data_IF_269645325146
#
_entry.id   IF_269645325146
#
_cell.length_a   1.000
_cell.length_b   1.000
_cell.length_c   1.000
_cell.angle_alpha   90.00
_cell.angle_beta   90.00
_cell.angle_gamma   90.00
#
_symmetry.space_group_name_H-M   'P 1'
#
loop_
_entity.id
_entity.type
_entity.pdbx_description
1 polymer ?
#
# COMPACT_ATOMS: atom_id res chain seq x y z
N UNK A 1 -6.10 -8.39 -8.07
CA UNK A 1 -6.16 -8.64 -6.82
C UNK A 1 -4.72 -7.74 -6.22
N UNK A 2 -5.03 -6.50 -5.48
CA UNK A 2 -3.57 -5.85 -5.09
C UNK A 2 -3.19 -6.71 -3.68
N UNK A 3 -2.11 -7.02 -3.37
CA UNK A 3 -1.48 -7.77 -2.58
C UNK A 3 -1.11 -6.58 -1.59
N UNK A 4 -0.74 -6.86 -0.12
CA UNK A 4 -0.31 -5.96 0.75
C UNK A 4 1.05 -5.84 -0.13
N UNK A 5 2.15 -6.91 -0.02
CA UNK A 5 3.23 -6.62 -1.16
C UNK A 5 3.11 -5.14 -1.61
N UNK A 6 2.06 -4.94 -2.65
CA UNK A 6 2.38 -3.69 -3.43
C UNK A 6 2.03 -2.32 -2.74
N UNK A 7 1.44 -2.13 -1.86
CA UNK A 7 1.34 -0.92 -1.38
C UNK A 7 3.31 -0.62 -0.28
N UNK A 8 3.74 -1.19 -0.25
CA UNK A 8 4.92 -0.94 -0.18
C UNK A 8 6.20 -0.91 -1.56
N UNK A 9 5.30 -0.86 -2.71
CA UNK A 9 6.03 -0.53 -4.36
C UNK A 9 5.59 0.67 -4.50
N UNK A 10 4.51 1.23 -4.50
CA UNK A 10 3.77 2.24 -5.10
C UNK A 10 3.97 3.65 -4.47
N UNK A 11 4.65 4.18 -5.02
CA UNK A 11 4.64 5.74 -4.72
C UNK A 11 3.85 7.04 -5.63
N UNK A 12 3.11 8.02 -5.12
CA UNK A 12 2.78 9.29 -5.51
C UNK A 12 3.47 9.80 -6.17
N UNK A 13 3.14 10.33 -7.54
CA UNK A 13 3.49 10.61 -8.57
C UNK A 13 2.88 12.20 -9.01
N UNK A 14 2.15 12.52 -8.47
CA UNK A 14 1.11 13.88 -8.40
C UNK A 14 1.99 15.20 -8.75
N UNK A 15 2.23 16.08 -9.76
CA UNK A 15 3.07 17.13 -9.58
C UNK A 15 3.25 17.83 -8.32
N UNK A 16 4.75 18.38 -7.97
CA UNK A 16 5.02 18.61 -6.87
C UNK A 16 5.29 17.44 -5.38
N UNK A 17 4.69 16.55 -6.23
CA UNK A 17 4.79 15.48 -4.50
C UNK A 17 5.77 14.30 -4.43
N UNK A 18 6.92 15.54 -3.69
CA UNK A 18 8.80 15.11 -4.13
C UNK A 18 9.25 14.73 -3.05
N UNK A 19 8.44 14.78 -1.69
CA UNK A 19 8.37 14.23 -0.29
C UNK A 19 7.53 13.89 0.67
N UNK A 20 7.53 12.77 1.27
CA UNK A 20 6.46 11.54 1.85
C UNK A 20 5.21 10.92 0.75
N UNK A 21 5.76 10.75 -0.01
CA UNK A 21 4.51 9.94 -1.43
C UNK A 21 5.11 8.69 -1.55
N UNK A 22 5.43 7.73 -0.38
CA UNK A 22 5.29 6.77 -0.71
C UNK A 22 5.83 6.50 1.14
N UNK A 23 5.44 5.29 1.70
CA UNK A 23 3.88 4.34 1.13
C UNK A 23 3.22 5.32 1.05
N UNK A 24 2.16 4.47 -0.05
CA UNK A 24 0.75 4.80 0.31
C UNK A 24 0.11 3.89 1.14
N UNK A 25 -1.04 4.98 1.77
CA UNK A 25 -1.77 4.42 3.12
C UNK A 25 -2.85 4.09 2.94
N UNK A 26 -3.33 2.68 3.25
CA UNK A 26 -4.49 2.22 2.88
C UNK A 26 -5.71 2.66 4.14
N UNK A 27 -6.88 3.05 3.50
CA UNK A 27 -7.65 3.68 4.47
C UNK A 27 -8.59 2.81 5.64
N UNK A 28 -8.19 1.56 5.30
CA UNK A 28 -9.14 0.57 6.11
C UNK A 28 -8.89 -0.57 6.06
N UNK A 29 -7.47 -1.06 6.80
CA UNK A 29 -6.81 -2.76 6.45
C UNK A 29 -7.46 -3.70 7.18
N UNK A 30 -7.89 -2.78 8.84
CA UNK A 30 -8.65 -4.12 9.24
C UNK A 30 -7.39 -5.27 10.04
N UNK A 31 -6.62 -5.41 9.63
CA UNK A 31 -5.65 -6.21 10.01
C UNK A 31 -4.33 -5.81 11.06
N UNK A 32 -4.39 -6.89 12.18
CA UNK A 32 -3.40 -6.68 13.24
C UNK A 32 -2.57 -7.55 13.54
N UNK A 33 -2.08 -8.60 12.74
CA UNK A 33 -1.49 -9.80 12.95
C UNK A 33 0.13 -9.36 12.79
N UNK A 34 0.36 -8.28 12.15
CA UNK A 34 1.65 -8.43 12.22
C UNK A 34 2.20 -7.44 13.45
N UNK A 35 3.63 -7.51 13.69
CA UNK A 35 4.18 -7.03 15.10
C UNK A 35 4.72 -6.01 14.85
N UNK A 36 4.51 -4.87 15.94
CA UNK A 36 5.22 -3.32 16.01
C UNK A 36 6.77 -3.16 15.54
N UNK A 37 7.09 -3.98 16.29
CA UNK A 37 8.38 -4.25 15.95
C UNK A 37 9.08 -5.02 14.65
N UNK A 38 10.21 -5.15 14.36
CA UNK A 38 10.71 -6.20 13.39
C UNK A 38 11.04 -7.32 14.13
N UNK A 39 11.20 -8.45 14.53
CA UNK A 39 11.48 -9.45 15.12
C UNK A 39 13.29 -9.33 15.06
N UNK A 40 13.73 -10.25 15.59
CA UNK A 40 15.20 -10.08 16.07
C UNK A 40 15.95 -11.27 15.45
N UNK A 41 15.07 -12.62 15.56
CA UNK A 41 15.28 -13.66 14.95
C UNK A 41 14.19 -13.97 13.17
N UNK A 42 14.03 -14.58 12.22
CA UNK A 42 13.79 -14.86 11.22
C UNK A 42 13.42 -16.27 11.23
N UNK A 43 12.59 -16.66 12.07
CA UNK A 43 12.33 -18.25 11.75
C UNK A 43 11.13 -18.62 11.04
N UNK A 44 10.64 -19.91 10.99
CA UNK A 44 9.75 -20.73 9.90
C UNK A 44 8.31 -19.97 9.96
N UNK A 45 8.20 -19.69 11.56
CA UNK A 45 6.86 -19.02 11.90
C UNK A 45 6.58 -17.75 11.25
N UNK A 46 7.40 -16.92 11.69
CA UNK A 46 7.61 -15.74 11.24
C UNK A 46 7.43 -15.67 9.66
N UNK A 47 8.59 -16.39 9.07
CA UNK A 47 8.46 -16.60 7.39
C UNK A 47 6.64 -16.71 6.57
N UNK A 48 6.31 -17.54 7.25
CA UNK A 48 4.73 -18.03 7.24
C UNK A 48 3.61 -16.93 7.52
N UNK A 49 3.76 -16.41 8.52
CA UNK A 49 3.05 -15.41 9.21
C UNK A 49 3.30 -13.79 7.97
N UNK A 50 4.57 -13.66 7.47
CA UNK A 50 4.77 -12.32 6.86
C UNK A 50 4.20 -12.96 5.28
N UNK A 51 4.23 -14.60 4.99
CA UNK A 51 4.37 -14.78 3.48
C UNK A 51 2.39 -14.41 3.46
N UNK A 52 1.73 -14.96 4.58
CA UNK A 52 0.28 -14.95 4.23
C UNK A 52 -0.41 -13.17 4.31
N UNK A 53 0.60 -12.25 5.32
CA UNK A 53 0.05 -10.91 5.53
C UNK A 53 0.38 -10.29 4.02
N UNK A 54 1.98 -10.52 3.53
CA UNK A 54 2.18 -10.11 2.16
C UNK A 54 1.67 -10.49 1.00
N UNK A 55 1.57 -11.47 0.90
CA UNK A 55 0.88 -12.50 0.02
C UNK A 55 -0.45 -13.03 -0.54
N UNK A 56 -1.12 -13.03 0.41
CA UNK A 56 -2.16 -13.91 0.28
C UNK A 56 -3.45 -12.29 0.87
N UNK A 57 -2.74 -11.69 1.45
CA UNK A 57 -4.04 -10.70 1.99
C UNK A 57 -3.89 -9.73 0.86
N UNK A 58 -5.13 -9.26 0.48
CA UNK A 58 -5.49 -8.59 -0.25
C UNK A 58 -6.32 -8.05 -0.30
N UNK A 59 -6.60 -6.16 -1.09
CA UNK A 59 -8.00 -5.79 -1.26
C UNK A 59 -8.13 -5.76 -2.74
N UNK A 60 -10.01 -6.46 -2.15
CA UNK A 60 -11.00 -6.27 -3.28
C UNK A 60 -11.14 -4.90 -3.67
N UNK A 61 -11.47 -3.98 -3.12
CA UNK A 61 -12.42 -2.97 -3.00
C UNK A 61 -11.82 -1.72 -1.88
N UNK A 62 -11.42 -0.45 -2.14
CA UNK A 62 -10.99 0.46 -1.25
C UNK A 62 -10.42 1.38 -1.74
N UNK A 63 -9.73 2.24 -1.35
CA UNK A 63 -8.46 3.52 -1.45
C UNK A 63 -7.00 3.51 -1.28
N UNK A 64 -6.32 3.84 -1.40
CA UNK A 64 -4.95 4.11 -1.44
C UNK A 64 -4.36 5.83 -0.89
N UNK A 65 -4.00 6.33 -0.24
CA UNK A 65 -3.95 7.78 -0.41
C UNK A 65 -2.65 8.42 0.21
N UNK A 66 -2.20 9.17 -0.71
CA UNK A 66 -1.11 9.59 -0.81
C UNK A 66 -0.88 10.24 0.81
N UNK A 67 0.38 10.78 1.78
CA UNK A 67 0.22 11.37 2.74
C UNK A 67 0.87 12.86 3.11
N UNK A 68 1.60 12.80 1.54
CA UNK A 68 1.98 13.91 1.50
C UNK A 68 0.66 14.81 0.57
N UNK A 69 -0.03 14.78 -0.97
CA UNK A 69 -0.59 15.34 -1.29
C UNK A 69 -2.29 14.78 -1.19
N UNK A 70 -2.67 13.79 -0.31
CA UNK A 70 -3.46 13.53 0.07
C UNK A 70 -4.83 13.25 -1.57
N UNK A 71 -4.03 12.93 -1.97
CA UNK A 71 -4.69 12.17 -3.65
C UNK A 71 -5.12 10.82 -3.58
N UNK A 72 -6.35 10.25 -4.17
CA UNK A 72 -6.55 9.29 -3.61
C UNK A 72 -6.65 8.48 -4.70
N UNK A 73 -6.12 7.27 -4.75
CA UNK A 73 -5.73 5.90 -6.15
C UNK A 73 -6.94 5.14 -5.71
N UNK A 74 -8.53 5.18 -6.47
CA UNK A 74 -9.36 4.19 -6.11
C UNK A 74 -8.83 2.66 -6.55
N UNK A 75 -9.34 1.75 -5.47
CA UNK A 75 -8.88 0.29 -6.14
C UNK A 75 -10.50 -0.22 -6.51
N UNK A 76 -10.81 -1.01 -7.74
CA UNK A 76 -11.76 -1.67 -7.87
C UNK A 76 -11.43 -2.98 -8.94
N UNK A 77 -11.88 -4.30 -7.96
CA UNK A 77 -11.66 -5.23 -8.49
C UNK A 77 -10.17 -5.86 -8.27
N UNK A 78 -9.63 -5.10 -7.38
CA UNK A 78 -8.34 -5.58 -7.05
C UNK A 78 -7.33 -5.21 -7.92
N UNK A 79 -7.55 -4.01 -8.37
CA UNK A 79 -6.73 -3.52 -9.40
C UNK A 79 -6.75 -1.70 -9.30
N UNK A 80 -5.67 -1.16 -8.77
CA UNK A 80 -5.43 0.42 -8.64
C UNK A 80 -5.79 0.76 -9.51
N UNK A 81 -5.95 1.82 -9.37
CA UNK A 81 -5.99 3.24 -10.80
C UNK A 81 -4.74 3.97 -10.03
N UNK A 82 -3.75 4.05 -10.71
CA UNK A 82 -2.75 4.73 -10.45
C UNK A 82 -3.09 6.03 -11.79
N UNK A 83 -3.83 6.30 -12.91
CA UNK A 83 -3.93 7.22 -13.86
C UNK A 83 -3.78 8.63 -13.10
N UNK A 84 -3.09 9.40 -13.61
CA UNK A 84 -2.96 10.94 -13.01
C UNK A 84 -4.27 11.72 -14.15
N UNK A 85 -4.90 12.93 -13.51
CA UNK A 85 -5.41 13.65 -15.04
C UNK A 85 -4.32 14.52 -15.32
N UNK A 86 -4.44 15.57 -16.86
CA UNK A 86 -3.52 16.22 -17.13
C UNK A 86 -2.54 17.27 -16.19
N UNK A 87 -3.51 18.04 -15.41
CA UNK A 87 -3.27 19.27 -14.50
C UNK A 87 -2.47 18.55 -13.15
N UNK A 88 -2.55 17.27 -13.02
CA UNK A 88 -1.63 16.80 -11.89
C UNK A 88 -0.43 16.20 -12.34
N UNK A 89 -0.08 15.75 -13.61
CA UNK A 89 1.33 15.76 -14.12
C UNK A 89 1.82 16.84 -14.93
N UNK A 90 3.49 17.47 -14.07
CA UNK A 90 4.33 18.36 -14.82
C UNK A 90 5.46 18.25 -14.04
#
# INVERSE_FOLDING_TARGET
MVRLITHNLLACHVKNCTSNNFPLAFKDLGDTSLPAEQPDMIDDEFLQKLHHVLLEIHVEEGSMVCPNCNHVYPISNGIPNMLLAEHEIG
#
